data_IF_129782171412
#
_entry.id   IF_129782171412
#
_cell.length_a   1.000
_cell.length_b   1.000
_cell.length_c   1.000
_cell.angle_alpha   90.00
_cell.angle_beta   90.00
_cell.angle_gamma   90.00
#
_symmetry.space_group_name_H-M   'P 1'
#
loop_
_entity.id
_entity.type
_entity.pdbx_description
1 polymer ?
#
# COMPACT_ATOMS: atom_id res chain seq x y z
N UNK A 1 -15.60 -4.64 6.71
CA UNK A 1 -16.65 -3.01 5.98
C UNK A 1 -15.53 -2.16 6.81
N UNK A 2 -14.98 -2.37 8.21
CA UNK A 2 -14.02 -1.16 8.35
C UNK A 2 -12.56 -1.20 7.83
N UNK A 3 -12.13 -2.34 7.64
CA UNK A 3 -10.73 -2.18 6.77
C UNK A 3 -10.77 -1.82 5.55
N UNK A 4 -11.77 -1.75 4.39
CA UNK A 4 -12.16 -1.16 3.32
C UNK A 4 -12.02 0.41 3.87
N UNK A 5 -12.55 0.90 4.66
CA UNK A 5 -12.96 2.04 5.02
C UNK A 5 -11.87 3.12 5.39
N UNK A 6 -10.80 2.31 6.15
CA UNK A 6 -9.65 2.97 6.49
C UNK A 6 -8.56 3.07 5.34
N UNK A 7 -8.62 1.77 4.57
CA UNK A 7 -7.71 1.64 2.98
C UNK A 7 -8.36 3.15 2.47
N UNK A 8 -9.39 3.01 2.05
CA UNK A 8 -10.06 3.90 1.25
C UNK A 8 -9.84 5.98 1.79
N UNK A 9 -10.07 5.73 2.87
CA UNK A 9 -9.70 7.12 4.23
C UNK A 9 -8.27 7.67 3.83
N UNK A 10 -7.49 6.37 3.68
CA UNK A 10 -5.88 6.88 3.56
C UNK A 10 -5.29 7.29 2.55
N UNK A 11 -6.14 6.32 1.63
CA UNK A 11 -5.79 6.56 0.22
C UNK A 11 -6.64 8.17 -0.39
N UNK A 12 -7.62 8.60 0.14
CA UNK A 12 -7.92 9.98 -0.07
C UNK A 12 -7.61 11.13 0.67
N UNK A 13 -6.45 10.36 1.96
CA UNK A 13 -6.29 11.43 2.59
C UNK A 13 -4.58 11.49 2.56
N UNK A 14 -4.11 11.56 1.34
CA UNK A 14 -3.22 11.54 0.35
C UNK A 14 -2.12 10.90 1.05
N UNK A 15 -2.13 9.58 1.39
CA UNK A 15 -1.23 8.62 1.98
C UNK A 15 0.00 8.19 0.92
N UNK A 16 -0.83 7.63 -0.32
CA UNK A 16 0.06 7.25 -1.69
C UNK A 16 1.17 8.08 -1.75
N UNK A 17 0.69 9.22 -2.10
CA UNK A 17 1.94 10.21 -2.76
C UNK A 17 2.83 10.63 -1.34
N UNK A 18 2.43 10.44 0.02
CA UNK A 18 3.68 10.62 0.58
C UNK A 18 4.38 9.27 1.07
N UNK A 19 4.02 8.26 0.72
CA UNK A 19 4.58 6.63 0.87
C UNK A 19 5.06 6.47 -0.75
N UNK A 20 4.93 6.59 -1.55
CA UNK A 20 5.55 6.95 -2.58
C UNK A 20 7.18 7.91 -2.79
N UNK A 21 6.80 9.16 -2.59
CA UNK A 21 8.05 10.29 -2.21
C UNK A 21 9.25 9.10 -1.21
N UNK A 22 8.65 8.78 -0.36
CA UNK A 22 9.80 8.00 0.61
C UNK A 22 10.02 7.10 0.28
N UNK A 23 9.22 5.83 -0.49
CA UNK A 23 10.16 4.73 -1.30
C UNK A 23 11.13 5.41 -2.39
N UNK A 24 10.65 6.81 -2.99
CA UNK A 24 11.70 7.17 -4.39
C UNK A 24 12.64 7.35 -3.24
N UNK A 25 12.88 8.29 -1.85
CA UNK A 25 13.72 8.73 -1.16
C UNK A 25 14.96 7.89 -1.26
N UNK A 26 14.09 6.15 -0.46
CA UNK A 26 15.36 5.41 -0.06
C UNK A 26 16.12 4.82 -1.48
N UNK A 27 15.54 4.86 -2.48
CA UNK A 27 16.41 3.78 -3.98
C UNK A 27 16.68 4.53 -4.72
N UNK A 28 16.39 5.85 -4.69
CA UNK A 28 16.96 7.05 -6.12
C UNK A 28 18.12 6.76 -6.56
N UNK A 29 18.97 6.65 -5.43
CA UNK A 29 20.53 6.79 -5.49
C UNK A 29 21.48 5.26 -6.01
N UNK A 30 20.26 4.64 -6.28
CA UNK A 30 20.50 3.09 -7.48
C UNK A 30 20.11 3.42 -8.72
N UNK A 31 20.43 2.50 -9.71
CA UNK A 31 20.16 2.59 -11.09
C UNK A 31 19.31 1.74 -10.72
N UNK A 32 17.90 1.65 -11.68
CA UNK A 32 16.72 1.00 -11.49
C UNK A 32 16.13 1.66 -10.06
N UNK A 33 16.11 2.83 -9.45
CA UNK A 33 15.80 3.52 -8.64
C UNK A 33 13.99 3.53 -8.49
N UNK A 34 13.85 4.22 -9.07
CA UNK A 34 12.67 4.53 -9.26
C UNK A 34 11.46 3.10 -9.42
N UNK A 35 12.14 2.09 -10.22
CA UNK A 35 11.51 0.98 -10.25
C UNK A 35 11.60 0.07 -8.98
N UNK A 36 12.46 0.10 -7.84
CA UNK A 36 12.68 -0.31 -6.78
C UNK A 36 11.36 0.50 -6.07
N UNK A 37 11.43 1.88 -5.93
CA UNK A 37 10.31 2.63 -5.41
C UNK A 37 9.48 2.33 -5.53
N UNK A 38 9.05 1.74 -6.93
CA UNK A 38 7.66 1.41 -7.04
C UNK A 38 7.40 -0.09 -6.45
N UNK A 39 8.28 -0.91 -6.46
CA UNK A 39 8.01 -2.10 -5.82
C UNK A 39 8.05 -2.03 -3.74
N UNK A 40 8.87 -1.17 -3.39
CA UNK A 40 9.17 -0.66 -1.86
C UNK A 40 7.57 0.14 -1.61
N UNK A 41 6.78 1.10 -2.52
CA UNK A 41 5.58 1.72 -2.57
C UNK A 41 4.61 0.75 -2.50
N UNK A 42 4.62 -0.46 -3.44
CA UNK A 42 3.88 -1.48 -3.31
C UNK A 42 3.53 -2.24 -2.22
N UNK A 43 4.67 -2.86 -1.71
CA UNK A 43 4.67 -3.27 -0.20
C UNK A 43 4.23 -2.34 1.04
N UNK A 44 4.71 -1.15 0.80
CA UNK A 44 3.84 -0.35 2.00
C UNK A 44 2.26 -0.11 1.80
N UNK A 45 1.85 -0.03 0.67
CA UNK A 45 0.44 0.40 0.16
C UNK A 45 0.07 -0.81 0.25
N UNK A 46 0.21 -1.98 0.56
CA UNK A 46 0.11 -3.61 0.40
C UNK A 46 -0.94 -3.39 1.62
N UNK A 47 -0.48 -3.01 3.05
CA UNK A 47 -1.23 -2.65 4.45
C UNK A 47 -2.28 -1.87 4.35
N UNK A 48 -2.89 -1.06 3.55
CA UNK A 48 -3.42 -0.11 2.84
C UNK A 48 -4.78 -0.29 2.32
N UNK A 49 -4.34 -0.73 0.83
CA UNK A 49 -5.27 -0.79 0.37
C UNK A 49 -6.25 -2.58 -0.16
N UNK A 50 -4.98 -3.22 0.48
CA UNK A 50 -5.26 -4.88 0.71
C UNK A 50 -5.89 -5.31 -1.02
N UNK A 51 -5.55 -5.16 -1.92
CA UNK A 51 -6.14 -5.02 -3.23
C UNK A 51 -5.41 -4.82 -4.84
N UNK A 52 -5.15 -5.89 -5.40
CA UNK A 52 -4.13 -5.22 -6.45
C UNK A 52 -4.76 -4.41 -7.55
N UNK A 53 -5.93 -4.35 -7.41
CA UNK A 53 -6.60 -3.26 -8.44
C UNK A 53 -6.79 -1.99 -8.14
N UNK A 54 -6.56 -2.14 -6.34
CA UNK A 54 -7.06 -0.33 -5.87
C UNK A 54 -5.11 0.15 -5.94
N UNK A 55 -4.30 -0.61 -5.63
CA UNK A 55 -2.93 -0.91 -5.87
C UNK A 55 -2.34 -0.23 -7.37
N UNK A 56 -1.96 -0.77 -8.07
CA UNK A 56 -2.58 -0.95 -9.74
C UNK A 56 -3.57 0.96 -9.55
N UNK A 57 -4.27 0.86 -10.02
CA UNK A 57 -5.13 2.60 -10.10
C UNK A 57 -4.41 3.41 -8.98
N UNK A 58 -3.80 3.21 -7.81
CA UNK A 58 -3.01 3.85 -7.47
C UNK A 58 -1.79 4.43 -8.01
N UNK A 59 -1.01 3.50 -7.61
CA UNK A 59 0.90 3.41 -8.07
C UNK A 59 0.63 3.68 -9.45
N UNK A 60 -0.19 3.31 -10.15
CA UNK A 60 0.26 2.98 -11.83
C UNK A 60 -0.13 4.88 -12.20
N UNK A 61 -0.76 5.14 -11.74
CA UNK A 61 -1.02 6.95 -11.83
C UNK A 61 0.16 7.52 -12.37
N UNK A 62 1.48 7.08 -11.06
CA UNK A 62 2.63 7.95 -10.49
C UNK A 62 3.59 6.98 -11.39
N UNK A 63 3.95 5.73 -11.78
CA UNK A 63 4.84 4.72 -11.91
C UNK A 63 4.56 4.69 -13.27
N UNK A 64 3.05 4.11 -13.91
CA UNK A 64 3.58 4.13 -15.32
C UNK A 64 3.57 5.06 -16.27
N UNK A 65 3.21 6.43 -15.61
CA UNK A 65 3.18 7.59 -16.26
C UNK A 65 4.58 8.41 -16.50
N UNK A 66 4.98 8.09 -14.70
CA UNK A 66 6.27 8.95 -14.73
C UNK A 66 7.76 8.20 -15.32
N UNK A 67 7.74 6.95 -15.17
CA UNK A 67 8.91 6.61 -15.31
C UNK A 67 9.10 6.24 -16.44
N UNK A 68 8.84 6.59 -17.62
CA UNK A 68 9.23 6.86 -19.00
C UNK A 68 9.60 8.01 -18.90
N UNK A 69 9.43 9.39 -18.23
CA UNK A 69 9.99 10.36 -18.37
C UNK A 69 11.62 10.01 -17.63
N UNK A 70 11.90 9.54 -16.93
CA UNK A 70 13.57 9.01 -16.54
C UNK A 70 13.71 8.06 -17.44
N UNK A 71 13.14 7.83 -18.38
CA UNK A 71 13.60 7.12 -19.81
C UNK A 71 13.77 5.46 -19.87
N UNK A 72 12.51 4.66 -18.67
CA UNK A 72 12.22 3.62 -18.74
C UNK A 72 11.20 3.15 -19.98
N UNK A 73 11.56 1.90 -20.41
CA UNK A 73 10.32 1.77 -21.74
C UNK A 73 8.63 1.78 -20.64
N UNK A 74 7.73 1.55 -21.55
CA UNK A 74 6.69 2.27 -20.80
C UNK A 74 5.95 0.24 -20.50
N UNK A 75 6.49 -0.33 -21.29
CA UNK A 75 5.95 -1.93 -20.77
C UNK A 75 6.54 -2.17 -19.89
N UNK A 76 7.87 -1.88 -19.24
CA UNK A 76 8.66 -2.14 -18.43
C UNK A 76 8.35 -1.74 -17.16
N UNK A 77 7.21 -0.57 -17.21
CA UNK A 77 6.82 0.68 -16.08
C UNK A 77 5.37 -0.17 -16.09
N UNK A 78 4.83 -0.73 -16.66
CA UNK A 78 3.97 -1.71 -16.58
C UNK A 78 3.69 -2.49 -15.77
N UNK A 79 4.57 -3.67 -16.28
CA UNK A 79 5.07 -4.75 -16.00
C UNK A 79 5.59 -4.74 -14.30
N UNK A 80 6.25 -3.69 -13.85
CA UNK A 80 6.63 -3.97 -12.86
C UNK A 80 5.62 -3.42 -11.65
N UNK A 81 4.63 -2.29 -11.98
CA UNK A 81 3.60 -2.32 -11.19
C UNK A 81 2.71 -3.09 -11.08
N UNK A 82 2.23 -3.44 -12.26
CA UNK A 82 1.51 -4.82 -12.32
C UNK A 82 1.61 -5.96 -11.26
N UNK A 83 3.38 -6.47 -11.55
CA UNK A 83 3.99 -7.50 -10.57
C UNK A 83 3.48 -6.90 -8.98
N UNK A 84 3.88 -5.91 -8.83
CA UNK A 84 4.20 -4.91 -7.51
C UNK A 84 2.62 -5.27 -6.73
N UNK A 85 2.13 -4.95 -7.66
CA UNK A 85 0.50 -4.25 -6.62
C UNK A 85 -0.05 -6.05 -6.59
N UNK A 86 0.38 -7.05 -7.17
CA UNK A 86 0.09 -8.49 -6.19
C UNK A 86 0.49 -8.47 -5.18
N UNK A 87 1.39 -8.12 -5.09
CA UNK A 87 1.64 -7.94 -3.10
C UNK A 87 0.82 -7.55 -2.55
N UNK A 88 -0.29 -6.18 -2.97
CA UNK A 88 -1.33 -5.62 -2.25
C UNK A 88 -2.09 -6.99 -1.39
N UNK A 89 -2.82 -7.69 -2.09
CA UNK A 89 -3.10 -8.82 -1.72
C UNK A 89 -2.97 -9.62 -0.23
N UNK A 90 -1.57 -10.04 -0.33
CA UNK A 90 -0.92 -10.70 0.23
C UNK A 90 -0.18 -10.82 1.54
N UNK A 91 0.49 -9.29 1.43
CA UNK A 91 0.92 -8.45 2.77
C UNK A 91 -0.33 -7.90 3.63
N UNK A 92 -0.06 -8.17 4.71
CA UNK A 92 -1.36 -7.97 6.03
C UNK A 92 -1.33 -5.99 6.16
N UNK A 93 -2.23 -5.73 6.45
CA UNK A 93 -3.81 -5.90 6.31
C UNK A 93 -4.23 -6.05 4.99
N UNK A 94 -5.09 -7.33 4.85
CA UNK A 94 -5.32 -7.86 3.44
C UNK A 94 -6.88 -7.78 3.56
N UNK A 95 -7.72 -6.75 3.11
CA UNK A 95 -8.93 -6.82 2.36
C UNK A 95 -9.18 -8.61 2.18
N UNK A 96 -8.78 -9.23 1.30
CA UNK A 96 -8.97 -10.40 0.42
C UNK A 96 -8.86 -11.45 1.54
N UNK A 97 -7.66 -11.45 2.73
CA UNK A 97 -7.87 -12.53 3.14
C UNK A 97 -8.85 -12.49 4.79
N UNK A 98 -9.40 -11.28 5.15
CA UNK A 98 -10.11 -10.50 5.71
C UNK A 98 -11.82 -11.18 4.91
N UNK A 99 -11.89 -11.62 4.10
CA UNK A 99 -13.27 -11.93 3.27
C UNK A 99 -12.91 -13.75 2.95
N UNK A 100 -11.80 -13.88 2.70
CA UNK A 100 -11.44 -15.68 2.47
C UNK A 100 -11.46 -15.99 4.21
N UNK A 101 -11.09 -15.60 5.14
CA UNK A 101 -11.37 -15.79 6.55
C UNK A 101 -13.17 -15.86 6.87
N UNK A 102 -13.74 -14.73 6.58
CA UNK A 102 -14.99 -15.29 6.94
C UNK A 102 -15.79 -16.13 6.12
N UNK A 103 -15.37 -16.78 4.79
CA UNK A 103 -15.67 -17.60 4.21
C UNK A 103 -15.71 -18.98 4.75
N UNK A 104 -14.05 -19.45 5.10
CA UNK A 104 -13.51 -20.41 4.60
C UNK A 104 -13.81 -20.57 6.87
N UNK A 105 -14.27 -19.59 7.42
CA UNK A 105 -14.24 -19.52 8.97
C UNK A 105 -12.44 -20.00 9.65
N UNK A 106 -11.78 -19.30 8.82
CA UNK A 106 -10.25 -19.34 9.42
C UNK A 106 -10.14 -18.47 9.89
N UNK A 107 -8.92 -18.12 11.01
CA UNK A 107 -8.49 -17.01 11.72
C UNK A 107 -7.91 -16.28 10.67
N UNK A 108 -8.55 -14.93 10.76
CA UNK A 108 -7.69 -13.57 10.05
C UNK A 108 -5.97 -13.18 10.45
N UNK A 109 -6.04 -13.73 11.93
CA UNK A 109 -4.99 -13.49 12.29
C UNK A 109 -3.61 -14.25 11.73
N UNK A 110 -4.64 -15.56 11.51
CA UNK A 110 -3.30 -16.82 10.95
C UNK A 110 -3.32 -16.62 9.51
N UNK A 111 -3.61 -15.92 8.63
CA UNK A 111 -4.02 -16.00 7.14
C UNK A 111 -3.01 -14.52 7.22
N UNK A 112 -2.81 -13.16 7.99
CA UNK A 112 -2.08 -12.40 8.13
C UNK A 112 -0.66 -13.06 8.00
N UNK A 113 -0.38 -13.77 9.49
CA UNK A 113 1.06 -14.15 9.52
C UNK A 113 1.48 -15.00 8.46
N UNK A 114 0.29 -15.73 7.72
CA UNK A 114 1.00 -16.11 6.73
C UNK A 114 1.31 -15.49 5.63
N UNK A 115 0.66 -14.30 5.09
CA UNK A 115 0.85 -13.44 3.92
C UNK A 115 1.95 -13.08 3.70
N UNK A 116 3.09 -12.61 5.05
CA UNK A 116 3.95 -12.09 5.11
C UNK A 116 5.15 -12.37 4.52
N UNK A 117 5.19 -14.28 4.49
CA UNK A 117 6.36 -14.50 3.95
C UNK A 117 6.22 -14.50 2.48
N UNK A 118 5.44 -14.84 1.90
CA UNK A 118 5.14 -15.17 0.75
C UNK A 118 5.14 -13.74 0.00
N UNK A 119 4.67 -12.51 0.83
CA UNK A 119 4.49 -11.07 0.18
C UNK A 119 6.26 -10.73 -0.28
N UNK A 120 6.94 -11.08 0.87
CA UNK A 120 8.30 -10.49 0.70
C UNK A 120 9.10 -11.09 -0.15
N UNK A 121 8.60 -12.65 -0.29
CA UNK A 121 9.25 -13.52 -1.23
C UNK A 121 8.98 -12.74 -2.75
N UNK A 122 8.24 -12.46 -2.86
CA UNK A 122 7.10 -12.06 -4.31
C UNK A 122 8.34 -9.96 -4.63
N UNK A 123 7.98 -9.27 -3.31
CA UNK A 123 8.80 -8.60 -3.33
C UNK A 123 10.34 -8.84 -3.85
N UNK A 124 10.95 -9.76 -3.01
CA UNK A 124 12.29 -10.12 -3.23
C UNK A 124 12.23 -10.32 -5.29
N UNK A 125 11.56 -11.05 -5.30
CA UNK A 125 11.71 -11.78 -6.58
C UNK A 125 11.51 -10.53 -7.69
N UNK A 126 10.69 -9.61 -7.47
CA UNK A 126 10.75 -7.71 -8.88
C UNK A 126 11.70 -7.66 -8.68
N UNK A 127 12.11 -6.84 -7.09
CA UNK A 127 13.40 -6.65 -6.71
C UNK A 127 14.96 -7.43 -7.77
N UNK A 128 14.57 -8.56 -7.49
CA UNK A 128 15.66 -9.05 -8.49
C UNK A 128 15.46 -9.17 -9.74
N UNK A 129 14.43 -9.35 -10.55
CA UNK A 129 14.55 -8.88 -11.76
C UNK A 129 15.05 -7.66 -12.17
N UNK A 130 14.36 -6.38 -11.34
CA UNK A 130 14.91 -4.74 -11.39
C UNK A 130 16.70 -4.89 -11.31
N UNK A 131 16.98 -5.58 -10.24
CA UNK A 131 18.59 -5.89 -10.41
C UNK A 131 19.18 -6.42 -11.31
N UNK A 132 18.76 -7.60 -12.40
CA UNK A 132 19.52 -8.24 -12.86
C UNK A 132 19.07 -7.03 -14.33
N UNK A 133 18.23 -6.34 -14.63
CA UNK A 133 17.78 -5.23 -15.57
C UNK A 133 18.90 -4.29 -15.07
N UNK A 134 18.84 -3.94 -14.46
CA UNK A 134 19.84 -2.86 -13.86
C UNK A 134 21.51 -3.10 -13.87
N UNK A 135 21.79 -4.27 -13.51
CA UNK A 135 23.01 -4.41 -13.75
C UNK A 135 23.63 -4.86 -15.19
N UNK A 136 22.59 -5.00 -16.37
CA UNK A 136 22.74 -5.21 -17.54
C UNK A 136 23.07 -3.45 -18.16
N UNK A 137 22.82 -2.53 -17.33
CA UNK A 137 22.74 -1.10 -17.65
C UNK A 137 21.43 -0.78 -18.93
N UNK A 138 20.30 -1.88 -18.51
CA UNK A 138 19.12 -1.37 -18.95
C UNK A 138 17.90 -0.73 -18.32
N UNK A 139 18.32 -0.23 -17.48
CA UNK A 139 18.06 1.13 -16.48
C UNK A 139 18.31 2.07 -16.27
N UNK A 140 17.85 3.42 -16.60
CA UNK A 140 18.00 5.03 -15.58
C UNK A 140 18.22 4.70 -14.43
N UNK A 141 18.93 5.89 -14.28
CA UNK A 141 19.26 6.26 -12.92
C UNK A 141 17.87 7.54 -12.18
N UNK A 142 17.63 7.15 -11.28
CA UNK A 142 16.39 8.36 -10.97
C UNK A 142 16.50 9.86 -11.09
N UNK A 143 15.87 10.46 -11.36
CA UNK A 143 16.13 11.84 -11.84
C UNK A 143 15.60 12.43 -10.54
N UNK A 144 14.66 12.27 -9.66
CA UNK A 144 14.17 12.58 -8.86
C UNK A 144 14.99 12.54 -7.89
N UNK A 145 14.99 14.49 -7.57
CA UNK A 145 15.98 14.89 -5.97
C UNK A 145 15.05 15.44 -5.03
N UNK A 146 15.45 14.70 -4.37
CA UNK A 146 14.69 14.99 -2.56
C UNK A 146 15.54 15.97 -1.81
N UNK A 147 15.18 16.96 -1.14
CA UNK A 147 15.26 18.56 -0.58
C UNK A 147 15.85 17.24 0.85
N UNK A 148 16.84 17.44 1.17
CA UNK A 148 17.47 16.80 2.67
C UNK A 148 16.56 18.00 3.72
N UNK A 149 16.08 19.27 3.42
CA UNK A 149 14.91 19.75 4.87
C UNK A 149 13.77 18.78 4.46
N UNK A 150 13.12 18.21 3.66
CA UNK A 150 11.89 17.26 3.71
C UNK A 150 11.97 16.01 4.16
N UNK A 151 13.18 15.56 4.53
CA UNK A 151 13.35 14.16 4.65
C UNK A 151 13.33 14.01 6.10
N UNK A 152 12.72 14.68 7.69
CA UNK A 152 12.48 14.52 8.55
C UNK A 152 10.94 14.48 8.30
N UNK A 153 10.37 15.38 8.00
CA UNK A 153 8.83 15.26 7.50
C UNK A 153 8.26 14.32 7.10
N UNK A 154 8.94 13.76 5.69
CA UNK A 154 8.73 12.34 4.98
C UNK A 154 8.45 11.17 5.78
N UNK A 155 9.94 11.13 6.73
CA UNK A 155 10.02 9.84 7.54
C UNK A 155 9.27 9.96 8.68
N UNK A 156 8.32 11.22 9.13
CA UNK A 156 7.31 11.28 10.05
C UNK A 156 6.36 11.07 9.67
N UNK A 157 5.85 11.23 8.59
CA UNK A 157 4.49 11.31 7.61
C UNK A 157 4.18 9.65 7.88
N UNK A 158 5.21 8.66 6.81
CA UNK A 158 5.93 7.63 6.48
C UNK A 158 5.63 6.24 7.57
N UNK A 159 5.87 7.40 8.80
CA UNK A 159 6.07 5.87 10.05
C UNK A 159 4.62 6.13 11.12
N UNK A 160 4.28 7.51 10.51
CA UNK A 160 2.65 6.81 10.96
C UNK A 160 2.05 6.72 10.47
N UNK A 161 2.29 6.45 9.24
CA UNK A 161 1.14 5.45 7.98
C UNK A 161 1.87 3.77 8.76
N UNK A 162 2.81 3.54 8.31
CA UNK A 162 3.51 1.97 8.90
C UNK A 162 2.91 2.09 10.31
N UNK A 163 2.80 2.66 11.14
CA UNK A 163 2.53 2.44 12.38
C UNK A 163 0.76 1.36 12.23
N UNK A 164 -0.03 1.73 11.70
CA UNK A 164 -1.07 1.46 11.50
C UNK A 164 -1.23 -0.16 11.43
N UNK A 165 -0.41 -1.10 10.33
CA UNK A 165 -0.29 -1.99 10.54
C UNK A 165 0.36 -2.84 11.31
N UNK A 166 1.30 -2.03 12.02
CA UNK A 166 2.37 -2.85 13.05
C UNK A 166 1.39 -2.76 14.02
N UNK A 167 0.50 -1.80 14.39
CA UNK A 167 -0.42 -1.49 15.67
C UNK A 167 -1.50 -2.40 15.46
N UNK A 168 -2.12 -3.09 14.31
CA UNK A 168 -3.26 -3.53 14.26
C UNK A 168 -2.70 -5.18 14.68
N UNK A 169 -1.32 -5.59 14.27
CA UNK A 169 -0.59 -7.08 14.37
C UNK A 169 -0.43 -7.14 15.72
N UNK A 170 0.33 -6.71 16.54
CA UNK A 170 1.20 -6.39 17.69
C UNK A 170 -0.26 -6.21 18.68
N UNK A 171 -1.71 -5.52 18.55
CA UNK A 171 -2.70 -4.89 18.91
C UNK A 171 -3.18 -6.85 19.48
N UNK A 172 -3.69 -6.65 17.79
CA UNK A 172 -4.29 -8.50 17.93
C UNK A 172 -3.84 -9.63 18.36
N UNK A 173 -2.38 -9.45 18.07
CA UNK A 173 -1.12 -10.84 19.01
C UNK A 173 -1.40 -10.98 20.10
N UNK A 174 -1.54 -9.63 20.98
CA UNK A 174 -1.31 -9.38 22.58
C UNK A 174 -2.88 -9.80 22.87
N UNK A 175 -3.99 -9.79 22.17
CA UNK A 175 -4.94 -10.12 22.59
C UNK A 175 -5.98 -8.54 23.17
N UNK A 176 -5.20 -7.59 22.82
CA UNK A 176 -5.90 -6.15 23.03
C UNK A 176 -7.40 -5.53 22.23
N UNK A 177 -6.83 -6.26 21.36
CA UNK A 177 -8.53 -6.43 20.55
C UNK A 177 -8.92 -7.56 19.50
N UNK A 178 -10.03 -8.22 19.14
CA UNK A 178 -10.23 -9.11 17.91
C UNK A 178 -10.14 -8.11 16.73
N UNK A 179 -9.87 -9.18 15.40
CA UNK A 179 -9.18 -8.68 14.17
C UNK A 179 -10.58 -7.52 13.77
N UNK A 180 -11.85 -7.64 14.64
CA UNK A 180 -12.91 -6.82 13.85
C UNK A 180 -12.86 -5.44 14.84
N UNK A 181 -12.66 -5.61 16.23
CA UNK A 181 -12.12 -4.06 16.26
C UNK A 181 -10.95 -3.70 15.92
N UNK A 182 -10.04 -4.34 15.72
CA UNK A 182 -8.72 -4.00 14.94
C UNK A 182 -9.32 -3.13 13.49
N UNK A 183 -9.95 -3.50 13.18
CA UNK A 183 -10.52 -3.02 11.95
C UNK A 183 -10.88 -1.45 11.96
N UNK A 184 -12.11 -1.32 12.95
CA UNK A 184 -12.39 -0.25 13.56
C UNK A 184 -11.70 1.10 14.61
N UNK A 185 -10.62 0.66 14.97
CA UNK A 185 -9.16 1.24 15.32
C UNK A 185 -8.58 1.69 14.19
N UNK A 186 -8.57 1.05 12.85
CA UNK A 186 -8.00 1.59 12.03
C UNK A 186 -9.11 2.50 11.00
N UNK A 187 -10.03 2.42 10.80
CA UNK A 187 -10.59 3.65 10.66
C UNK A 187 -10.88 4.56 10.83
N UNK A 188 -10.76 4.91 12.43
CA UNK A 188 -10.47 5.37 13.38
C UNK A 188 -9.27 6.27 12.97
N UNK A 189 -8.27 5.67 13.43
CA UNK A 189 -6.83 6.29 12.95
C UNK A 189 -6.51 7.02 11.43
N UNK A 190 -7.54 6.10 10.71
CA UNK A 190 -7.02 7.20 9.09
C UNK A 190 -7.78 8.08 9.28
N UNK A 191 -8.74 8.12 9.79
CA UNK A 191 -9.55 9.64 9.48
C UNK A 191 -9.11 10.61 10.87
N UNK A 192 -8.35 10.21 11.63
CA UNK A 192 -7.45 11.04 12.67
C UNK A 192 -6.54 11.52 11.41
N UNK A 193 -5.58 10.89 11.19
CA UNK A 193 -4.69 11.43 10.29
C UNK A 193 -5.01 12.15 9.25
N UNK A 194 -6.12 12.10 8.41
CA UNK A 194 -6.85 12.06 6.89
C UNK A 194 -7.02 13.50 7.70
N UNK A 195 -7.93 14.34 8.56
CA UNK A 195 -8.18 14.88 8.87
C UNK A 195 -7.30 16.14 9.68
N UNK A 196 -6.60 15.56 10.80
CA UNK A 196 -5.53 16.72 11.58
C UNK A 196 -4.19 16.40 11.19
N UNK A 197 -3.66 15.63 10.71
CA UNK A 197 -2.47 15.13 10.42
C UNK A 197 -1.95 15.79 8.89
N UNK A 198 -2.56 15.17 8.52
CA UNK A 198 -2.11 15.32 6.77
C UNK A 198 -3.12 16.34 6.41
N UNK A 199 -4.65 16.64 7.04
CA UNK A 199 -5.00 17.97 6.38
C UNK A 199 -5.67 17.79 5.09
N UNK A 200 -5.30 16.35 4.38
CA UNK A 200 -6.21 16.20 2.79
C UNK A 200 -7.63 15.65 2.95
N UNK A 201 -8.30 15.23 3.83
CA UNK A 201 -9.17 14.97 3.90
C UNK A 201 -10.31 15.57 4.37
N UNK A 202 -11.68 16.17 3.16
CA UNK A 202 -12.97 16.55 3.40
C UNK A 202 -13.49 16.19 3.44
N UNK A 203 -15.32 16.70 3.88
CA UNK A 203 -16.02 15.99 4.18
C UNK A 203 -16.70 15.46 2.87
N UNK A 204 -16.65 15.79 1.70
CA UNK A 204 -17.29 14.83 0.51
C UNK A 204 -16.12 14.01 -0.16
N UNK A 205 -15.07 13.88 0.08
CA UNK A 205 -13.95 13.08 0.12
C UNK A 205 -14.25 11.94 1.22
N UNK A 206 -14.24 12.41 2.50
CA UNK A 206 -14.85 11.24 3.50
C UNK A 206 -16.19 10.23 3.17
N UNK A 207 -17.62 11.17 2.71
CA UNK A 207 -18.43 10.67 1.84
C UNK A 207 -18.45 9.82 1.00
N UNK A 208 -17.60 9.93 -0.12
CA UNK A 208 -16.83 9.48 -1.47
C UNK A 208 -16.78 8.16 -0.76
N UNK A 209 -15.35 7.91 0.48
CA UNK A 209 -14.94 7.14 0.79
C UNK A 209 -15.82 6.09 1.52
N UNK A 210 -16.87 6.17 2.11
CA UNK A 210 -18.29 5.70 2.90
C UNK A 210 -18.91 5.02 1.52
N UNK A 211 -18.81 5.78 0.42
CA UNK A 211 -19.97 5.30 -0.70
C UNK A 211 -19.19 3.98 -1.20
N UNK A 212 -17.87 4.48 -1.69
CA UNK A 212 -16.97 3.21 -2.37
C UNK A 212 -17.09 1.54 -1.27
N UNK A 213 -16.86 2.36 0.23
CA UNK A 213 -16.35 1.33 1.23
C UNK A 213 -18.12 0.74 0.86
N UNK A 214 -19.17 1.44 1.00
CA UNK A 214 -20.42 0.64 1.12
C UNK A 214 -20.85 -0.11 -0.08
N UNK A 215 -20.27 0.25 -1.29
CA UNK A 215 -20.36 -0.63 -2.56
C UNK A 215 -19.25 -1.80 -2.74
N UNK A 216 -18.52 -1.02 -2.28
CA UNK A 216 -17.23 -3.04 -2.34
C UNK A 216 -17.67 -4.13 -1.27
N UNK A 217 -18.35 -3.63 0.09
CA UNK A 217 -18.42 -4.88 1.25
C UNK A 217 -20.02 -5.11 0.75
N UNK A 218 -21.06 -4.47 -0.33
CA UNK A 218 -22.22 -5.12 -0.54
C UNK A 218 -22.20 -6.04 -1.74
N UNK A 219 -20.73 -5.80 -2.97
CA UNK A 219 -20.62 -6.34 -3.68
C UNK A 219 -19.69 -7.61 -3.22
N UNK A 220 -19.55 -7.84 -2.03
CA UNK A 220 -19.00 -8.70 -1.72
C UNK A 220 -19.57 -9.86 -0.65
N UNK A 221 -20.56 -9.08 0.04
CA UNK A 221 -21.73 -9.78 0.15
C UNK A 221 -22.46 -10.04 -0.34
N UNK A 222 -22.52 -9.68 -1.35
CA UNK A 222 -23.87 -10.26 -2.96
C UNK A 222 -23.12 -11.80 -2.74
N UNK A 223 -21.89 -11.76 -3.69
CA UNK A 223 -20.71 -12.44 -3.78
C UNK A 223 -21.08 -14.30 -2.85
N UNK A 224 -21.26 -13.86 -1.54
CA UNK A 224 -21.46 -14.60 -0.74
C UNK A 224 -22.38 -15.10 -0.43
N UNK A 225 -23.34 -14.41 -0.54
CA UNK A 225 -25.04 -14.81 -0.20
C UNK A 225 -25.19 -16.01 -1.25
#
# INVERSE_FOLDING_TARGET
PFYILAGEVMNRGGVTERLIRFAVFLTARFRGGTAYANTMASIIFAGISGTAIADTAALGQVFIKGMPKEGYSKEFAAAVTVAGSVIGPIIPPSVIMVIYAAVSRISVIDLFLAGVIPGLLLALAVSVVIWLKARNGGLPQSSVEISRAEVPRMALDTLLVISLPLFIIIGTLSGTFTATEAGGVAAVYAMLLGWFVFRNLNLAEFWAALVVSARTTSSLFLIIA
#
